data_IF_529086382082
#
_entry.id   IF_529086382082
#
_cell.length_a   1.000
_cell.length_b   1.000
_cell.length_c   1.000
_cell.angle_alpha   90.00
_cell.angle_beta   90.00
_cell.angle_gamma   90.00
#
_symmetry.space_group_name_H-M   'P 1'
#
loop_
_entity.id
_entity.type
_entity.pdbx_description
1 polymer ?
#
# COMPACT_ATOMS: atom_id res chain seq x y z
N UNK A 1 -14.69 -9.32 -3.06
CA UNK A 1 -15.63 -8.65 -1.82
C UNK A 1 -16.11 -7.21 -2.11
N UNK A 2 -17.77 -7.26 -2.90
CA UNK A 2 -18.26 -6.04 -2.81
C UNK A 2 -19.58 -6.69 -1.39
N UNK A 3 -19.95 -4.80 -0.94
CA UNK A 3 -20.82 -4.93 0.27
C UNK A 3 -20.35 -5.27 1.56
N UNK A 4 -19.08 -5.54 1.46
CA UNK A 4 -18.60 -5.44 3.13
C UNK A 4 -17.50 -4.37 3.35
N UNK A 5 -17.93 -3.83 4.71
CA UNK A 5 -16.57 -2.75 5.34
C UNK A 5 -15.68 -2.65 5.04
N UNK A 6 -14.68 -2.25 4.84
CA UNK A 6 -13.19 -2.21 4.55
C UNK A 6 -12.30 -2.26 5.79
N UNK A 7 -11.51 -3.08 5.70
CA UNK A 7 -10.92 -2.98 7.23
C UNK A 7 -9.49 -2.99 6.79
N UNK A 8 -8.55 -2.55 7.43
CA UNK A 8 -7.48 -2.55 7.74
C UNK A 8 -6.28 -3.05 7.22
N UNK A 9 -6.37 -4.69 7.68
CA UNK A 9 -6.15 -6.02 6.95
C UNK A 9 -6.15 -5.85 5.45
N UNK A 10 -6.93 -5.52 4.96
CA UNK A 10 -6.83 -5.49 3.68
C UNK A 10 -6.35 -4.56 2.35
N UNK A 11 -5.33 -3.78 3.46
CA UNK A 11 -4.10 -2.69 2.91
C UNK A 11 -3.35 -3.63 2.13
N UNK A 12 -2.69 -4.89 2.67
CA UNK A 12 -2.04 -5.94 1.59
C UNK A 12 -2.29 -6.04 0.44
N UNK A 13 -3.56 -5.77 0.12
CA UNK A 13 -4.08 -6.57 -0.98
C UNK A 13 -3.84 -5.61 -1.90
N UNK A 14 -3.98 -4.40 -1.34
CA UNK A 14 -4.05 -3.24 -2.44
C UNK A 14 -2.39 -2.75 -2.54
N UNK A 15 -1.80 -2.76 -1.43
CA UNK A 15 -0.59 -3.04 -2.00
C UNK A 15 0.10 -3.86 -2.76
N UNK A 16 -0.29 -5.21 -2.62
CA UNK A 16 0.19 -6.37 -3.68
C UNK A 16 -0.26 -5.53 -5.34
N UNK A 17 -1.80 -5.37 -5.24
CA UNK A 17 -2.20 -4.50 -6.57
C UNK A 17 -1.28 -3.90 -7.17
N UNK A 18 -0.79 -2.93 -6.29
CA UNK A 18 0.00 -1.67 -6.61
C UNK A 18 1.63 -2.50 -7.37
N UNK A 19 1.85 -3.25 -6.43
CA UNK A 19 3.39 -3.55 -6.69
C UNK A 19 3.19 -4.87 -8.45
N UNK A 20 2.07 -5.57 -8.29
CA UNK A 20 1.84 -5.81 -10.03
C UNK A 20 1.87 -4.90 -11.28
N UNK A 21 0.78 -3.67 -10.94
CA UNK A 21 0.92 -2.58 -11.62
C UNK A 21 2.18 -2.04 -12.17
N UNK A 22 3.27 -1.73 -10.55
CA UNK A 22 4.14 -1.52 -11.43
C UNK A 22 5.45 -2.11 -11.70
N UNK A 23 5.35 -3.59 -11.55
CA UNK A 23 6.28 -4.76 -11.69
C UNK A 23 7.41 -4.31 -10.56
N UNK A 24 7.05 -3.89 -9.45
CA UNK A 24 7.86 -3.86 -8.24
C UNK A 24 7.63 -4.61 -7.12
N UNK A 25 8.39 -4.95 -6.02
CA UNK A 25 8.19 -5.80 -5.06
C UNK A 25 6.96 -4.99 -3.69
N UNK A 26 6.77 -5.67 -3.29
CA UNK A 26 5.98 -5.19 -2.02
C UNK A 26 6.29 -4.77 -1.34
N UNK A 27 7.99 -4.85 -0.86
CA UNK A 27 8.83 -4.46 -0.07
C UNK A 27 8.77 -3.14 -0.52
N UNK A 28 9.24 -2.78 -1.57
CA UNK A 28 9.74 -1.51 -2.20
C UNK A 28 8.24 -0.74 -2.28
N UNK A 29 7.24 -1.12 -2.72
CA UNK A 29 5.53 -0.27 -2.51
C UNK A 29 6.28 0.14 -1.01
N UNK A 30 6.39 -0.97 0.00
CA UNK A 30 6.41 -0.30 1.38
C UNK A 30 6.80 0.65 2.17
N UNK A 31 8.28 0.64 1.25
CA UNK A 31 9.07 1.27 1.95
C UNK A 31 9.23 3.05 1.07
N UNK A 32 8.76 3.08 -0.08
CA UNK A 32 8.50 4.49 -0.86
C UNK A 32 7.17 4.88 -0.66
N UNK A 33 5.81 4.24 -0.08
CA UNK A 33 4.68 4.85 0.21
C UNK A 33 4.94 5.45 2.23
N UNK A 34 5.78 4.49 2.76
CA UNK A 34 6.47 5.05 4.07
C UNK A 34 6.84 6.56 3.81
N UNK A 35 7.92 6.54 2.88
CA UNK A 35 8.82 7.13 3.01
C UNK A 35 8.59 8.73 2.60
N UNK A 36 7.18 8.38 1.31
CA UNK A 36 6.50 9.66 0.94
C UNK A 36 5.46 10.36 2.48
N UNK A 37 4.94 9.33 2.93
CA UNK A 37 4.06 9.59 4.07
C UNK A 37 4.70 10.45 5.16
N UNK A 38 5.81 9.96 5.49
CA UNK A 38 7.06 10.34 6.32
C UNK A 38 7.14 12.20 5.45
N UNK A 39 7.46 12.09 4.92
CA UNK A 39 8.10 13.76 4.18
C UNK A 39 6.41 14.39 3.56
N UNK A 40 5.27 14.03 3.55
CA UNK A 40 4.42 14.95 3.40
C UNK A 40 3.57 14.95 4.79
N UNK A 41 3.62 14.07 5.71
CA UNK A 41 2.98 14.18 7.08
C UNK A 41 3.59 14.37 8.44
N UNK A 42 5.42 14.51 8.30
CA UNK A 42 6.48 14.22 9.01
C UNK A 42 6.31 13.56 10.56
N UNK A 43 5.76 12.21 9.93
CA UNK A 43 5.53 11.33 10.89
C UNK A 43 7.12 10.40 10.53
#
# INVERSE_FOLDING_TARGET
YRGKPNESSYLIHIAQKVAEIYNISLEEVAAVTTENSKKIFGV
#
